data_IF_575965974172
#
_entry.id   IF_575965974172
#
_cell.length_a   1.000
_cell.length_b   1.000
_cell.length_c   1.000
_cell.angle_alpha   90.00
_cell.angle_beta   90.00
_cell.angle_gamma   90.00
#
_symmetry.space_group_name_H-M   'P 1'
#
loop_
_entity.id
_entity.type
_entity.pdbx_description
1 polymer ?
#
# COMPACT_ATOMS: atom_id res chain seq x y z
N UNK A 1 12.51 -3.29 -6.38
CA UNK A 1 14.17 -3.64 -6.36
C UNK A 1 14.16 -4.25 -7.27
N UNK A 2 14.87 -5.25 -7.99
CA UNK A 2 15.33 -5.67 -8.82
C UNK A 2 14.98 -5.44 -10.07
N UNK A 3 13.33 -5.50 -10.93
CA UNK A 3 13.15 -4.39 -11.81
C UNK A 3 13.43 -2.93 -11.97
N UNK A 4 13.76 -1.93 -10.95
CA UNK A 4 13.80 -0.71 -10.66
C UNK A 4 15.65 -0.54 -11.09
N UNK A 5 16.47 -1.45 -10.76
CA UNK A 5 17.73 -1.69 -10.86
C UNK A 5 18.32 -1.71 -12.50
N UNK A 6 16.89 -2.14 -13.06
CA UNK A 6 16.72 -2.28 -14.60
C UNK A 6 16.38 -1.36 -15.59
N UNK A 7 15.81 0.13 -14.88
CA UNK A 7 14.70 1.11 -15.20
C UNK A 7 13.60 0.37 -15.49
N UNK A 8 13.29 -0.56 -15.16
CA UNK A 8 11.80 -1.80 -15.37
C UNK A 8 10.91 -0.88 -14.01
N UNK A 9 9.14 -0.79 -14.07
CA UNK A 9 8.51 -1.01 -13.23
C UNK A 9 7.90 -2.10 -13.07
N UNK A 10 7.35 -1.72 -11.90
CA UNK A 10 6.26 -3.35 -11.21
C UNK A 10 4.79 -3.14 -10.92
N UNK A 11 4.39 -3.53 -11.38
CA UNK A 11 2.83 -3.71 -11.62
C UNK A 11 2.24 -4.73 -10.65
N UNK A 12 0.91 -4.64 -9.57
CA UNK A 12 0.57 -5.54 -8.89
C UNK A 12 -0.81 -5.40 -9.47
N UNK A 13 -1.29 -7.55 -9.17
CA UNK A 13 -2.64 -7.05 -9.69
C UNK A 13 -3.72 -8.32 -8.66
N UNK A 14 -4.65 -8.60 -8.58
CA UNK A 14 -5.15 -9.62 -7.62
C UNK A 14 -5.79 -8.75 -6.68
N UNK A 15 -6.46 -9.00 -5.43
CA UNK A 15 -7.39 -8.97 -4.64
C UNK A 15 -6.36 -7.65 -3.76
N UNK A 16 -4.98 -8.24 -3.43
CA UNK A 16 -4.15 -6.57 -2.93
C UNK A 16 -4.16 -5.74 -3.46
N UNK A 17 -4.50 -5.89 -4.46
CA UNK A 17 -4.33 -4.24 -5.64
C UNK A 17 -5.40 -3.97 -5.29
N UNK A 18 -6.79 -4.34 -4.75
CA UNK A 18 -7.71 -3.66 -4.66
C UNK A 18 -8.43 -3.13 -3.25
N UNK A 19 -7.40 -3.90 -2.35
CA UNK A 19 -7.62 -3.74 -0.95
C UNK A 19 -6.83 -2.22 -0.36
N UNK A 20 -7.54 -1.28 0.01
CA UNK A 20 -7.51 -0.02 0.93
C UNK A 20 -6.46 -0.20 1.90
N UNK A 21 -6.04 -1.28 2.35
CA UNK A 21 -5.34 -1.62 3.65
C UNK A 21 -3.89 -1.74 3.21
N UNK A 22 -3.76 -2.48 1.94
CA UNK A 22 -2.74 -2.68 1.32
C UNK A 22 -2.34 -1.56 0.53
N UNK A 23 -2.96 -0.60 0.26
CA UNK A 23 -2.18 0.75 -0.47
C UNK A 23 -0.98 1.53 0.14
N UNK A 24 -1.01 1.88 1.53
CA UNK A 24 0.24 2.14 2.19
C UNK A 24 1.33 1.24 1.66
N UNK A 25 1.37 -0.26 2.56
CA UNK A 25 2.74 -0.94 1.79
C UNK A 25 3.08 -1.34 0.47
N UNK A 26 1.99 -1.52 -0.68
CA UNK A 26 2.18 -1.58 -2.31
C UNK A 26 2.85 -0.02 -2.50
N UNK A 27 2.50 1.30 -2.63
CA UNK A 27 2.85 2.31 -2.36
C UNK A 27 4.50 2.61 -1.68
N UNK A 28 4.27 1.91 -0.60
CA UNK A 28 6.38 1.86 0.14
C UNK A 28 6.68 0.74 -0.48
N UNK A 29 6.58 0.09 -0.67
CA UNK A 29 7.13 -0.97 -1.33
C UNK A 29 7.99 -0.77 -3.11
N UNK A 30 7.15 0.83 -3.39
CA UNK A 30 7.21 1.30 -4.93
C UNK A 30 6.70 0.19 -5.96
N UNK A 31 5.40 0.10 -5.54
CA UNK A 31 4.58 -0.06 -7.42
C UNK A 31 4.46 0.80 -7.95
N UNK A 32 4.66 0.34 -8.75
CA UNK A 32 4.10 1.64 -10.11
C UNK A 32 2.96 1.65 -10.63
N UNK A 33 2.49 0.38 -10.68
CA UNK A 33 0.97 0.26 -11.09
C UNK A 33 0.19 -0.93 -10.26
N UNK A 34 -0.95 -0.89 -9.83
CA UNK A 34 -1.87 -1.50 -9.12
C UNK A 34 -3.47 -2.01 -10.10
N UNK A 35 -3.58 -2.81 -10.80
CA UNK A 35 -4.31 -3.49 -11.49
C UNK A 35 -5.86 -4.41 -10.74
N UNK A 36 -6.70 -3.60 -10.83
CA UNK A 36 -7.94 -4.60 -10.08
C UNK A 36 -9.28 -3.91 -10.95
N UNK A 37 -10.33 -4.60 -10.18
CA UNK A 37 -11.46 -4.54 -10.63
C UNK A 37 -12.11 -2.82 -10.55
N UNK A 38 -12.89 -2.76 -11.45
CA UNK A 38 -13.31 -1.49 -11.54
C UNK A 38 -13.97 -0.57 -10.83
N UNK A 39 -14.19 -1.60 -9.69
CA UNK A 39 -15.51 -0.83 -8.65
C UNK A 39 -14.74 -0.63 -7.71
N UNK A 40 -12.93 -0.98 -7.47
CA UNK A 40 -12.22 -0.89 -6.21
C UNK A 40 -11.27 0.42 -6.50
N UNK A 41 -11.39 0.66 -8.35
CA UNK A 41 -10.49 1.59 -8.66
C UNK A 41 -11.10 3.00 -7.45
N UNK A 42 -11.78 3.79 -7.57
CA UNK A 42 -11.93 5.01 -6.96
C UNK A 42 -12.00 4.89 -5.30
N UNK A 43 -11.67 3.51 -4.56
CA UNK A 43 -11.62 3.69 -3.52
C UNK A 43 -10.06 3.37 -2.79
N UNK A 44 -9.69 3.06 -4.16
CA UNK A 44 -7.58 2.89 -4.04
C UNK A 44 -7.00 4.27 -3.82
N UNK A 45 -7.85 4.79 -5.38
CA UNK A 45 -7.37 6.31 -5.71
C UNK A 45 -7.23 6.61 -4.92
N UNK A 46 -8.53 6.99 -3.85
CA UNK A 46 -8.63 7.84 -3.03
C UNK A 46 -7.87 7.78 -1.48
N UNK A 47 -7.57 6.94 -1.62
CA UNK A 47 -6.33 5.83 -0.49
C UNK A 47 -5.19 6.56 -0.69
N UNK A 48 -4.95 6.28 -2.15
CA UNK A 48 -3.20 6.63 -2.84
C UNK A 48 -3.26 8.57 -2.71
N UNK A 49 -4.16 9.10 -3.06
CA UNK A 49 -4.39 10.47 -2.96
C UNK A 49 -4.10 10.78 -1.21
N UNK A 50 -4.23 10.14 -0.62
CA UNK A 50 -4.17 10.46 0.97
C UNK A 50 -3.16 10.19 1.52
N UNK A 51 -2.38 9.36 1.23
CA UNK A 51 -1.05 9.05 1.58
C UNK A 51 0.10 9.69 1.82
N UNK A 52 1.10 10.11 2.14
CA UNK A 52 2.33 10.73 1.93
C UNK A 52 3.61 9.30 1.67
N UNK A 53 4.06 9.35 0.62
CA UNK A 53 5.39 8.61 0.10
C UNK A 53 6.01 8.19 1.00
N UNK A 54 6.91 9.16 1.27
CA UNK A 54 8.28 8.90 2.63
C UNK A 54 7.67 8.19 3.33
N UNK A 55 5.96 8.53 4.08
CA UNK A 55 5.41 7.40 5.38
C UNK A 55 5.64 6.11 5.10
N UNK A 56 5.19 5.81 3.98
CA UNK A 56 4.79 4.89 3.38
C UNK A 56 5.88 4.00 2.86
N UNK A 57 6.96 4.53 2.52
CA UNK A 57 8.38 3.48 2.64
C UNK A 57 9.15 3.46 3.99
N UNK A 58 9.11 4.50 4.93
CA UNK A 58 9.18 3.95 6.30
C UNK A 58 8.28 2.93 6.76
N UNK A 59 6.68 2.59 6.67
CA UNK A 59 6.10 1.94 7.36
C UNK A 59 6.58 0.38 6.25
N UNK A 60 7.09 0.48 5.04
CA UNK A 60 7.67 -0.64 4.70
C UNK A 60 8.81 -1.04 4.77
N UNK A 61 10.21 -0.31 5.24
CA UNK A 61 11.00 -0.81 6.02
C UNK A 61 10.68 -1.37 7.14
N UNK A 62 9.75 -1.01 8.01
CA UNK A 62 9.74 -1.34 9.07
C UNK A 62 9.08 -2.34 9.23
N UNK A 63 8.05 -3.03 8.58
CA UNK A 63 6.96 -4.10 8.02
C UNK A 63 8.12 -4.93 7.93
N UNK A 64 8.99 -4.98 7.04
CA UNK A 64 9.90 -6.26 6.17
C UNK A 64 10.84 -6.81 7.59
N UNK A 65 10.95 -6.02 8.57
CA UNK A 65 11.99 -6.06 10.10
C UNK A 65 10.49 -6.53 11.08
N UNK A 66 9.26 -7.00 11.01
CA UNK A 66 8.40 -7.51 11.69
C UNK A 66 8.63 -9.10 12.24
N UNK A 67 8.02 -9.58 13.22
CA UNK A 67 8.47 -10.90 13.51
C UNK A 67 7.04 -11.73 13.10
N UNK A 68 5.88 -11.22 13.40
CA UNK A 68 4.42 -11.26 13.36
C UNK A 68 3.34 -10.86 12.51
N UNK A 69 3.03 -11.69 11.74
CA UNK A 69 1.49 -11.14 10.91
C UNK A 69 0.44 -9.94 11.82
N UNK A 70 0.50 -10.23 13.04
CA UNK A 70 -0.42 -9.73 13.64
C UNK A 70 0.21 -8.20 14.01
N UNK A 71 1.41 -7.90 14.08
CA UNK A 71 2.41 -6.67 14.33
C UNK A 71 2.21 -5.73 12.73
N UNK A 72 2.11 -6.84 12.14
CA UNK A 72 2.20 -5.72 10.30
C UNK A 72 0.72 -5.66 10.44
N UNK A 73 -0.29 -6.49 10.61
CA UNK A 73 -1.41 -6.15 10.20
C UNK A 73 -2.07 -4.65 10.68
N UNK A 74 -1.52 -4.99 12.34
CA UNK A 74 -2.02 -3.33 13.29
C UNK A 74 -1.09 -2.23 12.66
N UNK A 75 0.32 -2.26 11.87
CA UNK A 75 0.67 -1.03 11.39
C UNK A 75 0.05 -0.14 10.33
N UNK A 76 -0.43 -1.08 9.52
CA UNK A 76 -1.11 -1.16 8.14
C UNK A 76 -2.52 -0.52 8.80
N UNK A 77 -3.27 -1.38 9.51
CA UNK A 77 -4.59 -0.37 9.97
C UNK A 77 -3.96 0.91 10.46
N UNK A 78 -3.31 0.94 11.31
CA UNK A 78 -3.10 2.51 11.79
C UNK A 78 -2.88 3.32 10.96
N UNK A 79 -1.97 3.20 9.54
CA UNK A 79 -1.84 3.93 8.75
C UNK A 79 -3.12 4.09 8.24
N UNK A 80 -3.62 3.38 7.97
CA UNK A 80 -4.90 3.52 7.18
C UNK A 80 -6.03 4.05 7.88
N UNK A 81 -6.41 4.01 8.76
CA UNK A 81 -6.72 5.07 10.14
C UNK A 81 -6.83 6.42 10.23
N UNK A 82 -5.27 6.65 9.71
CA UNK A 82 -4.67 8.06 10.46
C UNK A 82 -5.07 8.97 8.68
N UNK A 83 -4.73 8.51 7.98
CA UNK A 83 -4.42 8.73 6.44
C UNK A 83 -6.07 8.92 5.58
N UNK A 84 -6.65 8.02 5.70
CA UNK A 84 -8.28 8.26 5.13
C UNK A 84 -9.02 7.64 5.99
N UNK A 85 -9.24 7.94 7.02
CA UNK A 85 -10.36 7.64 8.46
C UNK A 85 -11.85 7.03 7.55
N UNK A 86 -12.48 8.10 6.48
CA UNK A 86 -13.22 7.77 5.76
C UNK A 86 -13.65 7.08 4.98
N UNK A 87 -12.81 5.87 4.84
CA UNK A 87 -12.55 4.87 4.00
C UNK A 87 -12.61 3.64 4.97
N UNK A 88 -12.26 3.36 5.61
CA UNK A 88 -12.13 1.98 6.50
C UNK A 88 -13.37 2.30 7.53
N UNK A 89 -14.31 3.41 7.77
CA UNK A 89 -15.21 3.01 8.91
C UNK A 89 -16.43 2.30 8.27
#
# INVERSE_FOLDING_TARGET
EAAHAHGIWVGVCGEMAGDIYMAPILLGLGVDEMSMGSVAIPRVKKAIQSLHYGECQALAERMLSMDTEEESRKALIEVAQRSYPELVT
#
